data_IF_620279339091
#
_entry.id   IF_620279339091
#
_cell.length_a   1.000
_cell.length_b   1.000
_cell.length_c   1.000
_cell.angle_alpha   90.00
_cell.angle_beta   90.00
_cell.angle_gamma   90.00
#
_symmetry.space_group_name_H-M   'P 1'
#
loop_
_entity.id
_entity.type
_entity.pdbx_description
1 polymer ?
#
# COMPACT_ATOMS: atom_id res chain seq x y z
N UNK A 1 -1.58 -2.57 23.48
CA UNK A 1 -1.26 -3.32 24.63
C UNK A 1 -0.15 -2.95 26.06
N UNK A 2 -0.11 -2.47 27.12
CA UNK A 2 1.06 -2.04 28.28
C UNK A 2 1.74 -3.35 28.35
N UNK A 3 0.73 -4.87 28.96
CA UNK A 3 1.90 -5.69 29.36
C UNK A 3 1.22 -7.32 28.54
N UNK A 4 1.73 -7.67 27.56
CA UNK A 4 1.79 -8.90 26.78
C UNK A 4 1.62 -9.96 28.15
N UNK A 5 2.06 -9.88 28.68
CA UNK A 5 2.17 -11.14 29.59
C UNK A 5 1.00 -11.63 30.37
N UNK A 6 0.96 -10.34 31.26
CA UNK A 6 -0.86 -10.55 32.25
C UNK A 6 -1.64 -10.81 31.16
N UNK A 7 -2.08 -10.32 30.03
CA UNK A 7 -3.23 -10.97 28.89
C UNK A 7 -3.08 -12.56 28.76
N UNK A 8 -1.69 -12.72 28.58
CA UNK A 8 -1.61 -13.80 28.49
C UNK A 8 -1.67 -15.11 29.66
N UNK A 9 -1.62 -14.28 30.90
CA UNK A 9 -2.27 -15.20 32.05
C UNK A 9 -3.62 -15.11 32.51
N UNK A 10 -4.48 -14.38 31.69
CA UNK A 10 -5.84 -13.64 31.48
C UNK A 10 -6.06 -14.96 30.44
N UNK A 11 -5.91 -15.89 29.58
CA UNK A 11 -5.89 -16.77 28.49
C UNK A 11 -6.50 -16.28 27.33
N UNK A 12 -6.46 -14.81 27.27
CA UNK A 12 -6.41 -14.16 25.49
C UNK A 12 -5.40 -14.75 24.87
N UNK A 13 -5.44 -15.05 23.32
CA UNK A 13 -4.48 -15.79 22.66
C UNK A 13 -3.81 -14.37 22.11
N UNK A 14 -3.04 -13.68 22.48
CA UNK A 14 -2.31 -12.35 22.11
C UNK A 14 -1.94 -12.59 20.55
N UNK A 15 -1.31 -13.94 20.46
CA UNK A 15 -1.08 -14.67 18.96
C UNK A 15 -1.89 -14.28 17.94
N UNK A 16 -3.49 -14.53 18.18
CA UNK A 16 -4.77 -14.20 16.89
C UNK A 16 -4.66 -13.08 17.06
N UNK A 17 -4.59 -12.27 18.22
CA UNK A 17 -5.12 -11.09 18.36
C UNK A 17 -4.06 -10.04 16.79
N UNK A 18 -2.75 -10.20 16.86
CA UNK A 18 -1.97 -9.79 16.27
C UNK A 18 -2.04 -10.62 14.64
N UNK A 19 -3.01 -11.58 14.41
CA UNK A 19 -2.76 -12.50 13.20
C UNK A 19 -3.66 -11.29 12.31
N UNK A 20 -4.88 -11.02 13.10
CA UNK A 20 -6.17 -10.79 12.33
C UNK A 20 -6.00 -9.65 11.81
N UNK A 21 -5.28 -8.09 12.66
CA UNK A 21 -5.39 -7.15 11.79
C UNK A 21 -4.01 -7.46 10.73
N UNK A 22 -2.89 -8.29 10.98
CA UNK A 22 -2.30 -8.15 9.80
C UNK A 22 -2.49 -8.72 8.68
N UNK A 23 -3.64 -9.61 8.74
CA UNK A 23 -4.32 -10.10 7.58
C UNK A 23 -5.61 -9.22 6.87
N UNK A 24 -5.96 -9.02 7.95
CA UNK A 24 -7.11 -7.84 7.18
C UNK A 24 -6.51 -6.72 6.30
N UNK A 25 -5.21 -5.87 6.93
CA UNK A 25 -4.16 -4.90 6.29
C UNK A 25 -3.84 -5.66 5.18
N UNK A 26 -3.04 -6.94 5.27
CA UNK A 26 -2.90 -7.22 3.83
C UNK A 26 -4.05 -7.31 2.87
N UNK A 27 -5.11 -7.71 3.06
CA UNK A 27 -5.92 -7.78 2.60
C UNK A 27 -6.94 -6.81 1.71
N UNK A 28 -6.36 -5.40 2.33
CA UNK A 28 -6.86 -3.97 2.04
C UNK A 28 -5.59 -3.53 1.50
N UNK A 29 -4.56 -3.84 1.52
CA UNK A 29 -3.27 -3.48 0.72
C UNK A 29 -3.22 -4.42 -0.88
N UNK A 30 -4.03 -5.50 -1.06
CA UNK A 30 -4.13 -6.26 -2.25
C UNK A 30 -5.11 -5.78 -2.83
N UNK A 31 -6.12 -5.22 -2.48
CA UNK A 31 -7.13 -4.55 -3.23
C UNK A 31 -6.91 -3.37 -3.60
N UNK A 32 -6.22 -2.50 -2.97
CA UNK A 32 -5.41 -1.21 -3.49
C UNK A 32 -4.31 -1.68 -5.19
N UNK A 33 -3.57 -2.76 -4.80
CA UNK A 33 -2.49 -3.13 -5.32
C UNK A 33 -3.12 -3.37 -6.91
N UNK A 34 -4.46 -4.21 -6.51
CA UNK A 34 -4.81 -4.99 -7.85
C UNK A 34 -5.31 -3.67 -8.56
N UNK A 35 -5.87 -2.57 -8.13
CA UNK A 35 -6.64 -1.42 -8.75
C UNK A 35 -5.47 -0.95 -9.57
N UNK A 36 -4.64 -0.65 -8.76
CA UNK A 36 -3.55 0.35 -9.17
C UNK A 36 -2.80 -0.35 -10.37
N UNK A 37 -2.93 -1.74 -10.73
CA UNK A 37 -2.61 -2.25 -11.48
C UNK A 37 -3.05 -1.71 -13.37
N UNK A 38 -4.37 -1.13 -13.25
CA UNK A 38 -5.22 -1.00 -14.17
C UNK A 38 -4.59 0.75 -14.60
N UNK A 39 -3.51 1.03 -13.59
CA UNK A 39 -2.80 2.68 -14.30
C UNK A 39 -1.97 2.25 -15.10
N UNK A 40 -1.13 1.53 -16.06
CA UNK A 40 -0.65 1.21 -17.23
C UNK A 40 0.83 0.85 -16.90
N UNK A 41 1.59 0.61 -15.38
CA UNK A 41 2.48 0.48 -15.50
C UNK A 41 3.02 -0.57 -14.07
N UNK A 42 3.59 -2.29 -14.20
CA UNK A 42 3.34 -3.03 -13.03
C UNK A 42 4.92 -3.15 -13.13
N UNK A 43 5.46 -2.95 -12.21
CA UNK A 43 7.02 -2.86 -12.39
C UNK A 43 7.15 -3.78 -10.18
N UNK A 44 8.19 -4.56 -10.25
CA UNK A 44 8.58 -5.57 -9.27
C UNK A 44 9.24 -4.56 -8.07
N UNK A 45 9.69 -3.50 -7.90
CA UNK A 45 10.09 -2.70 -6.76
C UNK A 45 8.33 -1.76 -6.74
N UNK A 46 7.20 -1.62 -6.84
CA UNK A 46 6.32 -1.10 -7.54
C UNK A 46 5.44 -1.35 -5.93
N UNK A 47 5.35 -2.02 -5.32
CA UNK A 47 5.02 -2.56 -3.93
C UNK A 47 6.10 -1.74 -2.61
N UNK A 48 7.31 -1.59 -2.93
CA UNK A 48 7.98 -1.41 -1.96
C UNK A 48 8.14 0.08 -1.96
N UNK A 49 8.01 1.15 -3.01
CA UNK A 49 7.53 2.33 -3.12
C UNK A 49 6.45 2.62 -2.38
N UNK A 50 5.20 1.99 -2.39
CA UNK A 50 3.86 2.51 -2.02
C UNK A 50 4.03 2.37 -0.70
N UNK A 51 4.68 0.80 -0.09
CA UNK A 51 4.93 0.80 1.07
C UNK A 51 6.18 1.99 2.18
N UNK A 52 6.60 2.36 1.15
CA UNK A 52 7.54 3.81 1.60
C UNK A 52 6.68 5.02 2.02
N UNK A 53 6.00 5.11 1.01
CA UNK A 53 4.87 6.58 0.83
C UNK A 53 3.64 6.17 1.77
N UNK A 54 3.04 5.16 1.85
CA UNK A 54 2.28 4.63 2.97
C UNK A 54 2.53 5.09 4.61
N UNK A 55 3.82 4.47 4.46
CA UNK A 55 4.71 4.51 6.12
C UNK A 55 5.10 6.36 6.34
N UNK A 56 4.95 6.90 5.61
CA UNK A 56 5.23 8.19 5.92
C UNK A 56 4.01 9.12 6.01
N UNK A 57 2.78 8.51 5.23
CA UNK A 57 1.75 9.41 5.44
C UNK A 57 0.86 8.69 6.90
N UNK A 58 1.36 7.94 7.29
CA UNK A 58 0.85 7.16 8.86
C UNK A 58 1.90 7.65 9.86
N UNK A 59 3.10 8.08 9.48
CA UNK A 59 3.80 8.94 10.66
C UNK A 59 2.91 10.58 10.66
N UNK A 60 3.07 10.98 9.31
CA UNK A 60 2.54 12.03 9.44
C UNK A 60 1.31 12.05 10.12
N UNK A 61 0.12 11.12 9.56
CA UNK A 61 -0.84 11.59 10.48
C UNK A 61 -0.88 10.91 12.03
N UNK A 62 -0.42 10.73 12.62
CA UNK A 62 0.01 10.30 14.09
C UNK A 62 -0.17 9.11 14.33
N UNK A 63 0.40 8.12 14.86
CA UNK A 63 0.64 6.50 14.73
C UNK A 63 -0.81 6.04 16.15
N UNK A 64 -1.91 5.14 15.48
CA UNK A 64 -2.83 4.74 16.15
C UNK A 64 -3.83 5.62 15.80
N UNK A 65 -4.03 6.49 15.08
CA UNK A 65 -5.20 7.57 14.97
C UNK A 65 -5.48 7.25 13.29
N UNK A 66 -6.69 6.21 13.02
CA UNK A 66 -7.05 5.75 11.78
C UNK A 66 -7.66 7.43 11.09
N UNK A 67 -8.41 8.29 11.70
CA UNK A 67 -8.60 9.45 11.22
C UNK A 67 -7.18 10.57 10.63
N UNK A 68 -6.25 10.57 11.89
CA UNK A 68 -5.31 11.25 11.06
C UNK A 68 -4.72 10.41 9.63
N UNK A 69 -4.26 9.13 10.01
CA UNK A 69 -3.50 8.40 8.65
C UNK A 69 -4.49 8.83 7.11
N UNK A 70 -5.89 8.71 7.74
CA UNK A 70 -6.97 8.82 6.51
C UNK A 70 -6.66 10.61 5.87
N UNK A 71 -6.76 11.29 6.89
CA UNK A 71 -6.52 13.02 6.47
C UNK A 71 -5.07 13.37 6.14
N UNK A 72 -3.99 12.85 6.45
CA UNK A 72 -2.92 12.70 6.13
C UNK A 72 -2.65 12.20 4.40
N UNK A 73 -3.72 10.49 4.09
CA UNK A 73 -2.79 10.41 3.18
C UNK A 73 -3.88 11.41 1.82
N UNK A 74 -4.65 11.72 2.22
CA UNK A 74 -5.12 13.07 1.37
C UNK A 74 -4.62 14.10 1.02
N UNK A 75 -3.92 14.58 2.10
CA UNK A 75 -3.27 15.77 2.19
C UNK A 75 -1.71 15.47 1.40
N UNK A 76 -0.80 14.82 1.70
CA UNK A 76 -0.03 13.85 1.25
C UNK A 76 -0.11 13.69 -0.58
N UNK A 77 -1.16 13.01 -0.79
CA UNK A 77 -1.74 13.24 -2.23
C UNK A 77 -2.22 14.04 -2.95
N UNK A 78 -2.74 15.13 -2.43
CA UNK A 78 -2.75 16.74 -2.72
C UNK A 78 -1.80 17.43 -2.88
N UNK A 79 -0.45 17.51 -2.17
CA UNK A 79 0.27 18.02 -2.09
C UNK A 79 1.36 17.19 -3.40
N UNK A 80 1.24 15.98 -3.21
CA UNK A 80 1.75 15.47 -4.88
C UNK A 80 1.31 16.14 -5.70
N UNK A 81 -0.34 15.88 -6.10
CA UNK A 81 -0.60 16.67 -6.79
C UNK A 81 -0.36 18.03 -6.97
N UNK A 82 -0.43 18.92 -6.27
CA UNK A 82 0.16 20.60 -6.32
C UNK A 82 1.66 20.61 -6.92
N UNK A 83 2.57 19.61 -6.61
CA UNK A 83 3.75 19.51 -6.96
C UNK A 83 3.86 18.61 -8.17
N UNK A 84 3.37 17.82 -8.70
CA UNK A 84 3.73 17.14 -9.99
C UNK A 84 3.32 17.66 -11.15
N UNK A 85 1.89 18.80 -10.60
CA UNK A 85 1.53 19.39 -12.27
C UNK A 85 2.16 21.17 -11.86
N UNK A 86 3.21 21.43 -10.91
CA UNK A 86 4.06 22.63 -11.35
C UNK A 86 5.34 22.27 -11.37
N UNK A 87 5.90 21.51 -11.14
CA UNK A 87 7.25 20.57 -11.60
C UNK A 87 7.31 19.37 -12.39
N UNK A 88 8.42 18.75 -12.93
CA UNK A 88 9.16 17.72 -13.11
C UNK A 88 9.00 16.97 -12.31
N UNK A 89 7.99 15.53 -12.58
CA UNK A 89 7.32 14.17 -11.66
C UNK A 89 8.29 13.75 -10.32
N UNK A 90 9.86 13.78 -10.78
CA UNK A 90 11.09 13.38 -9.82
C UNK A 90 11.35 14.54 -8.92
N UNK A 91 10.98 15.93 -9.12
CA UNK A 91 11.57 17.24 -8.51
C UNK A 91 10.26 17.23 -7.39
N UNK A 92 9.20 16.64 -7.86
CA UNK A 92 7.64 16.99 -6.87
C UNK A 92 7.63 16.68 -5.97
N UNK A 93 7.99 14.88 -6.39
CA UNK A 93 8.43 13.97 -4.76
C UNK A 93 9.07 14.45 -4.00
N UNK A 94 10.57 14.80 -4.73
CA UNK A 94 11.56 15.07 -3.27
C UNK A 94 11.19 16.32 -2.48
N UNK A 95 10.32 17.43 -3.39
CA UNK A 95 9.86 18.49 -2.69
C UNK A 95 8.78 18.34 -1.67
N UNK A 96 7.88 17.07 -2.20
CA UNK A 96 6.85 16.50 -1.00
C UNK A 96 8.15 16.11 0.10
N UNK A 97 8.63 15.34 -0.22
CA UNK A 97 9.52 14.55 1.40
C UNK A 97 10.38 15.47 1.90
N UNK A 98 10.65 16.71 1.57
CA UNK A 98 11.14 17.56 2.35
C UNK A 98 10.19 18.37 3.18
N UNK A 99 9.39 18.54 2.87
CA UNK A 99 8.37 19.19 3.39
C UNK A 99 7.36 18.46 4.45
N UNK A 100 7.48 16.78 4.17
CA UNK A 100 7.23 15.96 4.89
C UNK A 100 8.05 15.89 6.46
N UNK A 101 9.55 15.62 6.10
CA UNK A 101 10.69 16.03 6.89
C UNK A 101 10.44 17.04 7.57
N UNK A 102 10.40 18.12 7.07
CA UNK A 102 9.96 19.42 7.91
C UNK A 102 8.99 19.46 8.79
N UNK A 103 8.07 18.96 8.42
CA UNK A 103 6.76 18.72 9.29
C UNK A 103 6.75 18.01 10.29
N UNK A 104 7.66 16.86 10.47
CA UNK A 104 7.98 15.48 11.18
C UNK A 104 8.76 16.37 12.17
N UNK A 105 10.02 17.48 11.64
CA UNK A 105 10.69 18.05 12.71
C UNK A 105 9.97 19.11 13.87
N UNK A 106 9.28 19.93 13.04
CA UNK A 106 8.15 20.53 13.63
C UNK A 106 7.19 19.86 14.36
N UNK A 107 6.81 18.50 14.29
CA UNK A 107 5.80 18.01 15.22
C UNK A 107 6.11 16.27 14.98
N UNK A 108 7.26 16.13 15.89
CA UNK A 108 7.12 14.79 15.45
C UNK A 108 6.63 13.74 16.31
N UNK A 109 4.65 13.99 17.02
CA UNK A 109 3.85 13.61 17.30
C UNK A 109 2.77 13.02 16.35
N UNK A 110 2.96 13.91 15.15
CA UNK A 110 2.17 13.68 14.03
C UNK A 110 1.09 14.60 13.98
N UNK A 111 -0.09 14.68 12.74
CA UNK A 111 -1.26 15.08 12.89
C UNK A 111 -1.99 15.53 14.09
N UNK A 112 -1.99 14.25 14.78
CA UNK A 112 -3.13 14.07 15.98
C UNK A 112 -2.42 13.44 17.29
N UNK A 113 -2.50 14.19 18.07
CA UNK A 113 -1.64 12.96 19.44
C UNK A 113 -2.59 13.16 20.36
N UNK A 114 -2.35 11.52 20.90
CA UNK A 114 -3.20 10.99 21.71
C UNK A 114 -3.07 11.46 22.94
N UNK A 115 -3.52 12.55 23.15
CA UNK A 115 -3.72 13.06 25.09
C UNK A 115 -4.71 12.20 25.39
N UNK A 116 -3.48 11.25 26.40
CA UNK A 116 -3.56 10.67 27.53
C UNK A 116 -4.78 11.38 28.89
N UNK A 117 -6.37 11.20 28.38
CA UNK A 117 -7.28 11.55 28.98
C UNK A 117 -6.75 11.45 30.70
N UNK A 118 -5.82 12.51 31.38
CA UNK A 118 -6.35 12.66 33.37
C UNK A 118 -7.09 13.80 33.17
N UNK A 119 -7.98 14.05 33.71
CA UNK A 119 -9.08 15.38 34.08
C UNK A 119 -9.59 16.11 32.64
N UNK A 120 -10.77 16.20 32.30
CA UNK A 120 -12.14 16.69 31.54
C UNK A 120 -11.78 18.11 32.55
N UNK A 121 -11.46 18.98 32.35
CA UNK A 121 -11.80 20.48 32.56
C UNK A 121 -13.49 20.84 31.84
N UNK A 122 -14.09 21.30 32.31
CA UNK A 122 -15.30 21.77 31.80
C UNK A 122 -15.17 22.67 30.10
N UNK A 123 -14.33 22.95 30.08
CA UNK A 123 -13.57 23.61 29.24
C UNK A 123 -13.81 23.17 27.81
N UNK A 124 -14.05 21.64 27.52
CA UNK A 124 -13.77 21.06 26.63
C UNK A 124 -14.59 21.13 25.71
N UNK A 125 -15.63 21.73 25.70
CA UNK A 125 -16.34 22.70 24.49
C UNK A 125 -16.05 22.89 23.01
N UNK A 126 -14.77 23.31 23.19
CA UNK A 126 -13.87 24.07 22.27
C UNK A 126 -13.15 23.05 21.53
N UNK A 127 -12.90 21.80 22.04
CA UNK A 127 -12.54 20.74 21.33
C UNK A 127 -13.11 19.91 20.53
N UNK A 128 -14.33 20.03 20.29
CA UNK A 128 -15.23 19.32 19.86
C UNK A 128 -14.96 19.71 17.72
N UNK A 129 -14.73 20.81 17.91
CA UNK A 129 -14.19 21.18 16.24
C UNK A 129 -13.06 20.26 15.71
N UNK A 130 -13.99 19.17 15.54
CA UNK A 130 -13.00 18.66 14.19
C UNK A 130 -13.14 20.03 13.15
N UNK A 131 -11.73 19.86 12.93
CA UNK A 131 -11.43 21.32 11.72
C UNK A 131 -12.54 20.49 10.47
N UNK A 132 -13.37 21.50 10.43
CA UNK A 132 -14.24 21.73 9.46
C UNK A 132 -13.81 22.44 8.44
N UNK A 133 -12.73 22.81 8.18
CA UNK A 133 -11.73 23.59 6.98
C UNK A 133 -10.86 22.19 6.42
N UNK A 134 -10.45 21.49 7.14
CA UNK A 134 -9.95 20.24 6.56
C UNK A 134 -10.55 19.32 5.59
N UNK A 135 -11.78 19.39 5.91
CA UNK A 135 -12.51 18.20 5.17
C UNK A 135 -13.16 19.11 4.03
N UNK A 136 -13.73 20.12 4.10
CA UNK A 136 -14.24 21.36 2.92
C UNK A 136 -12.62 21.36 1.82
N UNK A 137 -11.62 21.47 2.22
CA UNK A 137 -10.18 21.41 1.67
C UNK A 137 -9.54 20.47 0.62
N UNK A 138 -10.08 18.99 1.65
CA UNK A 138 -9.88 17.13 0.81
C UNK A 138 -10.80 17.54 0.29
N UNK A 139 -12.40 18.03 0.44
CA UNK A 139 -13.26 17.72 -1.13
C UNK A 139 -13.13 18.90 -2.03
N UNK A 140 -12.62 19.69 -2.22
CA UNK A 140 -12.21 20.66 -3.08
C UNK A 140 -11.26 20.17 -3.63
N UNK A 141 -10.09 19.55 -3.04
CA UNK A 141 -8.81 18.19 -3.73
C UNK A 141 -9.65 17.43 -4.82
N UNK A 142 -10.43 17.07 -3.82
CA UNK A 142 -11.16 15.35 -4.37
C UNK A 142 -12.11 15.62 -5.73
N UNK A 143 -12.50 17.24 -5.97
CA UNK A 143 -13.13 17.50 -6.94
C UNK A 143 -12.28 18.25 -7.98
N UNK A 144 -11.24 18.59 -7.90
CA UNK A 144 -10.20 19.52 -8.90
C UNK A 144 -10.15 18.53 -9.94
N UNK A 145 -9.53 17.17 -9.71
CA UNK A 145 -9.10 16.48 -10.88
C UNK A 145 -10.49 15.81 -11.95
N UNK A 146 -11.53 16.03 -11.45
CA UNK A 146 -12.67 16.26 -12.39
C UNK A 146 -12.44 17.01 -14.22
N UNK A 147 -11.58 17.88 -13.82
CA UNK A 147 -11.18 18.87 -15.02
C UNK A 147 -10.05 18.64 -15.84
N UNK A 148 -9.31 17.90 -15.19
CA UNK A 148 -8.07 17.47 -16.19
C UNK A 148 -7.74 15.76 -16.23
N UNK A 149 -7.64 15.48 -18.03
CA UNK A 149 -7.60 14.15 -18.23
C UNK A 149 -6.44 13.50 -18.52
N UNK A 150 -6.56 12.63 -17.68
CA UNK A 150 -5.90 11.35 -17.68
C UNK A 150 -4.41 11.47 -16.37
N UNK A 151 -4.11 12.67 -16.31
CA UNK A 151 -2.97 12.91 -15.42
C UNK A 151 -3.35 12.76 -14.01
N UNK A 152 -4.62 13.37 -14.01
CA UNK A 152 -5.19 13.67 -12.14
C UNK A 152 -5.75 12.19 -12.75
N UNK A 153 -6.14 11.53 -13.24
CA UNK A 153 -6.65 10.25 -12.61
C UNK A 153 -5.70 9.25 -12.54
N UNK A 154 -4.28 8.94 -12.64
CA UNK A 154 -3.66 8.50 -12.07
C UNK A 154 -2.86 8.71 -10.86
N UNK A 155 -3.37 10.55 -10.56
CA UNK A 155 -2.82 10.71 -9.24
C UNK A 155 -3.94 10.72 -8.35
N UNK A 156 -4.83 10.61 -8.44
CA UNK A 156 -6.41 10.56 -7.93
C UNK A 156 -6.01 9.33 -7.58
N UNK A 157 -5.85 8.03 -8.18
CA UNK A 157 -5.67 6.89 -7.95
C UNK A 157 -4.61 6.32 -6.97
N UNK A 158 -3.68 7.08 -7.19
CA UNK A 158 -2.52 7.09 -6.06
C UNK A 158 -2.97 7.75 -4.85
N UNK A 159 -3.49 9.19 -4.57
CA UNK A 159 -4.31 9.39 -3.22
C UNK A 159 -5.08 8.27 -2.94
N UNK A 160 -6.13 7.59 -3.50
CA UNK A 160 -6.93 6.88 -3.29
C UNK A 160 -6.58 5.48 -2.01
N UNK A 161 -5.55 5.01 -3.42
CA UNK A 161 -4.39 3.86 -3.15
C UNK A 161 -3.74 3.83 -1.38
N UNK A 162 -3.33 5.16 -1.16
CA UNK A 162 -2.40 5.78 -0.27
C UNK A 162 -3.91 5.79 1.05
N UNK A 163 -4.87 6.66 0.64
CA UNK A 163 -5.98 6.41 1.91
C UNK A 163 -6.71 5.12 1.78
N UNK A 164 -6.77 4.13 1.46
CA UNK A 164 -7.06 2.89 1.65
C UNK A 164 -5.93 2.01 2.67
N UNK A 165 -4.37 2.12 1.85
CA UNK A 165 -3.17 1.26 2.90
C UNK A 165 -2.75 1.90 3.68
N UNK A 166 -2.85 3.26 4.07
CA UNK A 166 -2.24 3.90 5.25
C UNK A 166 -2.85 4.34 6.77
N UNK A 167 -4.93 3.85 6.63
CA UNK A 167 -5.43 3.52 7.59
C UNK A 167 -5.63 2.21 8.14
N UNK A 168 -4.82 1.02 7.24
CA UNK A 168 -5.00 -0.10 7.55
C UNK A 168 -3.61 -0.78 8.34
N UNK A 169 -2.37 0.13 7.74
CA UNK A 169 -1.10 0.23 8.27
C UNK A 169 -1.23 0.71 10.02
N UNK A 170 -1.47 1.87 9.77
CA UNK A 170 -1.96 2.44 11.22
C UNK A 170 -2.96 1.71 11.92
N UNK A 171 -4.06 0.96 11.65
CA UNK A 171 -4.34 0.40 12.46
C UNK A 171 -3.68 -0.70 13.05
N UNK A 172 -2.46 -1.98 12.48
CA UNK A 172 -1.61 -2.85 12.21
C UNK A 172 -1.24 -2.38 13.86
N UNK A 173 -0.48 -0.75 13.74
CA UNK A 173 0.78 -0.27 14.27
C UNK A 173 0.13 -0.55 15.68
N UNK A 174 -1.01 0.63 15.72
CA UNK A 174 -2.02 1.38 16.76
C UNK A 174 -2.77 0.28 17.37
N UNK A 175 -2.68 -0.57 17.24
CA UNK A 175 -3.24 -1.82 17.57
C UNK A 175 -2.53 -2.74 18.29
N UNK A 176 -1.54 -3.19 17.80
CA UNK A 176 -0.62 -4.68 17.85
C UNK A 176 0.64 -3.76 18.61
N UNK A 177 1.00 -2.66 18.62
CA UNK A 177 2.39 -2.06 18.88
C UNK A 177 3.38 -2.36 17.83
N UNK A 178 3.01 -3.13 16.65
CA UNK A 178 4.24 -4.25 15.97
C UNK A 178 4.23 -3.14 14.16
N UNK A 179 5.69 -3.16 14.17
CA UNK A 179 5.93 -2.21 12.90
C UNK A 179 6.04 -3.61 11.61
N UNK A 180 5.23 -3.41 10.75
CA UNK A 180 5.52 -4.44 9.51
C UNK A 180 5.98 -3.47 8.40
N UNK A 181 7.19 -3.32 7.88
CA UNK A 181 7.52 -3.19 6.59
C UNK A 181 6.94 -4.27 5.49
N UNK A 182 6.88 -5.22 5.70
CA UNK A 182 6.50 -5.99 4.57
C UNK A 182 5.15 -6.23 3.95
N UNK A 183 4.37 -4.76 3.79
CA UNK A 183 3.19 -5.12 3.57
C UNK A 183 3.00 -4.96 1.69
N UNK A 184 4.23 -3.67 1.32
CA UNK A 184 4.63 -3.62 -0.12
C UNK A 184 4.48 -5.09 -0.70
N UNK A 185 4.96 -6.29 -0.31
CA UNK A 185 4.80 -7.56 -1.11
C UNK A 185 3.56 -7.96 -1.30
N UNK A 186 2.72 -8.14 -0.48
CA UNK A 186 1.20 -8.25 -0.93
C UNK A 186 0.65 -6.71 -1.70
N UNK A 187 0.91 -5.89 -1.74
CA UNK A 187 0.32 -4.90 -2.57
C UNK A 187 1.48 -5.44 -3.98
N UNK A 188 2.42 -5.74 -4.31
CA UNK A 188 3.05 -5.80 -5.40
C UNK A 188 2.67 -6.86 -6.07
N UNK A 189 2.41 -8.34 -5.09
CA UNK A 189 1.84 -9.41 -5.85
C UNK A 189 0.44 -9.46 -6.42
N UNK A 190 -0.37 -8.55 -5.92
CA UNK A 190 -1.58 -8.57 -6.39
C UNK A 190 -1.91 -7.93 -7.34
N UNK A 191 -0.79 -6.00 -7.33
CA UNK A 191 -0.37 -5.76 -8.65
C UNK A 191 0.09 -6.51 -9.62
N UNK A 192 0.79 -7.38 -9.69
CA UNK A 192 1.76 -8.62 -10.70
C UNK A 192 0.26 -9.06 -11.09
N UNK A 193 -0.86 -10.14 -10.00
CA UNK A 193 -1.84 -10.91 -10.43
C UNK A 193 -2.49 -10.16 -12.02
N UNK A 194 -2.79 -8.73 -11.08
CA UNK A 194 -4.13 -7.95 -11.71
C UNK A 194 -3.05 -7.50 -13.63
N UNK A 195 -2.06 -7.09 -13.30
CA UNK A 195 -0.90 -6.89 -14.76
C UNK A 195 -0.66 -7.71 -15.64
N UNK A 196 -0.49 -9.08 -15.33
CA UNK A 196 -0.52 -10.46 -15.80
C UNK A 196 -1.95 -10.78 -17.03
N UNK A 197 -2.83 -9.73 -16.50
CA UNK A 197 -4.18 -9.82 -17.42
C UNK A 197 -4.05 -8.79 -18.11
N UNK A 198 -3.76 -8.00 -17.75
CA UNK A 198 -4.17 -6.68 -18.88
C UNK A 198 -3.30 -6.84 -19.86
N UNK A 199 -1.93 -7.44 -19.53
CA UNK A 199 -0.82 -7.60 -20.69
C UNK A 199 -1.36 -8.60 -21.46
N UNK A 200 -2.06 -9.74 -21.24
CA UNK A 200 -2.77 -10.71 -22.01
C UNK A 200 -3.73 -10.12 -23.17
N UNK A 201 -4.42 -9.39 -22.36
CA UNK A 201 -5.35 -8.16 -23.09
C UNK A 201 -4.80 -7.37 -24.04
N UNK A 202 -3.84 -6.88 -23.40
CA UNK A 202 -3.13 -5.49 -24.50
C UNK A 202 -2.47 -6.64 -25.70
N UNK A 203 -2.10 -7.67 -25.41
CA UNK A 203 -1.49 -8.49 -26.20
C UNK A 203 -2.14 -9.55 -27.63
N UNK A 204 -3.27 -9.63 -27.22
CA UNK A 204 -4.80 -9.99 -28.04
C UNK A 204 -5.15 -8.69 -29.13
N UNK A 205 -5.07 -7.41 -28.30
CA UNK A 205 -5.00 -6.18 -29.46
C UNK A 205 -4.15 -6.16 -30.83
N UNK A 206 -3.14 -6.50 -30.31
CA UNK A 206 -1.71 -6.80 -31.27
C UNK A 206 -1.57 -8.04 -32.42
N UNK A 207 -2.55 -8.56 -32.39
CA UNK A 207 -2.03 -9.83 -32.83
C UNK A 207 -1.17 -10.73 -32.72
N UNK A 208 -0.26 -10.46 -31.90
CA UNK A 208 1.31 -11.17 -31.18
C UNK A 208 0.68 -12.12 -30.38
N UNK A 209 1.26 -13.33 -30.24
CA UNK A 209 0.45 -14.53 -29.85
C UNK A 209 1.09 -14.76 -28.24
N UNK A 210 2.38 -13.51 -27.51
CA UNK A 210 2.53 -13.69 -26.51
C UNK A 210 3.01 -12.11 -26.60
N UNK A 211 3.06 -11.63 -24.68
CA UNK A 211 3.54 -10.99 -24.51
C UNK A 211 4.79 -10.82 -25.58
N UNK A 212 5.50 -9.27 -25.32
CA UNK A 212 6.93 -8.69 -26.10
C UNK A 212 8.27 -9.15 -25.32
N UNK A 213 8.14 -8.91 -23.92
CA UNK A 213 8.95 -8.91 -22.73
C UNK A 213 9.29 -10.86 -22.88
N UNK A 214 8.39 -11.84 -22.84
CA UNK A 214 8.45 -13.41 -23.52
C UNK A 214 9.49 -13.69 -24.40
N UNK A 215 8.90 -12.81 -25.67
CA UNK A 215 8.94 -13.34 -26.98
C UNK A 215 10.92 -12.49 -27.10
N UNK A 216 11.13 -11.67 -26.34
CA UNK A 216 12.84 -11.24 -26.33
C UNK A 216 13.18 -11.74 -25.17
N UNK A 217 12.90 -12.32 -24.31
CA UNK A 217 13.73 -13.85 -23.32
C UNK A 217 13.50 -15.37 -24.05
N UNK A 218 13.27 -15.36 -25.32
CA UNK A 218 13.30 -16.52 -25.85
C UNK A 218 12.41 -18.07 -25.66
N UNK A 219 11.52 -17.31 -25.48
CA UNK A 219 10.17 -18.10 -24.85
C UNK A 219 9.64 -18.31 -26.10
N UNK A 220 9.07 -19.50 -26.21
CA UNK A 220 8.28 -20.38 -27.66
C UNK A 220 6.68 -20.67 -27.31
N UNK A 221 6.33 -20.37 -26.26
CA UNK A 221 5.03 -20.70 -26.72
C UNK A 221 4.33 -20.14 -24.70
N UNK A 222 3.81 -19.37 -24.69
CA UNK A 222 3.24 -18.94 -23.16
C UNK A 222 3.20 -20.33 -22.50
N UNK A 223 3.17 -20.17 -21.18
CA UNK A 223 3.96 -20.58 -20.32
C UNK A 223 2.25 -21.23 -19.70
N UNK A 224 2.17 -22.28 -19.71
CA UNK A 224 0.74 -22.96 -18.39
C UNK A 224 0.35 -22.10 -17.57
N UNK A 225 1.09 -21.58 -17.01
CA UNK A 225 0.42 -20.62 -14.86
C UNK A 225 0.05 -19.59 -15.75
N UNK A 226 0.52 -19.01 -17.18
CA UNK A 226 0.05 -17.42 -17.60
C UNK A 226 -1.53 -17.99 -18.25
N UNK A 227 -1.45 -19.03 -18.83
CA UNK A 227 -2.76 -19.42 -19.55
C UNK A 227 -4.63 -18.78 -18.85
N UNK A 228 -4.08 -18.74 -17.62
CA UNK A 228 -5.37 -18.61 -16.34
C UNK A 228 -5.74 -17.34 -16.37
N UNK A 229 -4.71 -16.56 -16.41
CA UNK A 229 -4.78 -15.21 -15.98
C UNK A 229 -5.28 -14.05 -17.58
N UNK A 230 -5.78 -14.97 -18.71
CA UNK A 230 -7.03 -14.70 -19.96
C UNK A 230 -8.17 -14.36 -19.36
N UNK A 231 -8.54 -14.37 -18.02
CA UNK A 231 -9.78 -14.60 -17.39
C UNK A 231 -10.05 -13.20 -16.71
N UNK A 232 -10.66 -12.41 -16.86
CA UNK A 232 -10.46 -10.94 -15.54
C UNK A 232 -10.99 -11.52 -14.15
N UNK A 233 -12.20 -12.34 -14.31
CA UNK A 233 -12.17 -13.06 -13.11
C UNK A 233 -11.42 -14.16 -12.01
N UNK A 234 -10.44 -14.92 -12.77
CA UNK A 234 -9.72 -15.32 -12.45
C UNK A 234 -8.58 -14.69 -12.01
N UNK A 235 -8.57 -13.09 -12.87
CA UNK A 235 -7.32 -12.17 -12.09
C UNK A 235 -7.41 -11.74 -11.13
N UNK A 236 -8.67 -11.14 -11.24
CA UNK A 236 -9.29 -10.54 -9.87
C UNK A 236 -9.23 -11.30 -8.55
N UNK A 237 -9.45 -12.71 -8.67
CA UNK A 237 -9.21 -13.76 -7.53
C UNK A 237 -8.65 -14.58 -7.01
N UNK A 238 -7.17 -14.32 -7.66
CA UNK A 238 -5.54 -14.71 -7.68
C UNK A 238 -5.04 -13.38 -7.04
N UNK A 239 -5.55 -12.49 -8.11
CA UNK A 239 -4.60 -10.86 -6.94
C UNK A 239 -5.43 -10.39 -5.47
N UNK A 240 -6.11 -11.02 -5.07
CA UNK A 240 -6.56 -11.37 -4.06
C UNK A 240 -6.02 -12.63 -3.22
N UNK A 241 -6.28 -13.66 -3.74
CA UNK A 241 -5.94 -15.08 -2.85
C UNK A 241 -4.54 -15.55 -3.06
N UNK A 242 -3.33 -15.27 -3.67
CA UNK A 242 -1.97 -15.29 -3.58
C UNK A 242 -1.28 -14.55 -2.70
N UNK A 243 -1.51 -13.18 -2.54
CA UNK A 243 -1.13 -12.71 -1.22
C UNK A 243 -1.73 -12.61 0.07
N UNK A 244 -2.86 -12.65 -0.13
CA UNK A 244 -3.79 -13.27 1.07
C UNK A 244 -3.39 -14.66 1.56
N UNK A 245 -3.31 -15.52 0.82
CA UNK A 245 -2.64 -16.69 1.28
C UNK A 245 -1.36 -16.90 2.10
N UNK A 246 -0.27 -16.12 1.17
CA UNK A 246 0.73 -15.76 1.87
C UNK A 246 0.89 -14.78 3.08
N UNK A 247 0.33 -13.84 3.00
CA UNK A 247 -0.33 -13.26 4.19
C UNK A 247 -0.71 -14.00 6.03
N UNK A 248 -1.36 -14.83 5.26
CA UNK A 248 -1.91 -16.29 6.13
C UNK A 248 -0.75 -16.73 6.71
N UNK A 249 -0.33 -17.34 5.46
CA UNK A 249 1.61 -18.31 6.27
C UNK A 249 2.29 -17.53 6.95
N UNK A 250 2.27 -16.49 6.47
CA UNK A 250 3.22 -15.56 7.19
C UNK A 250 2.83 -14.81 8.69
N UNK A 251 1.38 -14.39 8.66
CA UNK A 251 0.55 -14.68 9.64
C UNK A 251 0.74 -15.51 10.89
N UNK A 252 0.82 -16.75 10.67
CA UNK A 252 0.51 -18.03 11.04
C UNK A 252 2.01 -18.16 11.77
N UNK A 253 3.05 -18.23 10.43
CA UNK A 253 4.61 -18.53 11.30
C UNK A 253 4.88 -17.78 12.02
N UNK A 254 4.67 -16.17 12.32
CA UNK A 254 4.75 -15.09 13.07
C UNK A 254 4.44 -15.27 14.50
N UNK A 255 2.81 -16.19 14.55
CA UNK A 255 2.37 -16.20 15.79
C UNK A 255 2.72 -17.67 16.22
N UNK A 256 3.84 -18.52 15.40
CA UNK A 256 4.42 -19.80 16.05
C UNK A 256 5.37 -19.49 16.79
N UNK A 257 6.48 -18.69 16.13
CA UNK A 257 7.15 -18.19 17.12
C UNK A 257 7.28 -16.97 17.99
N UNK A 258 7.87 -17.17 19.47
CA UNK A 258 7.26 -16.00 20.31
C UNK A 258 8.55 -14.80 20.12
N UNK A 259 7.99 -14.37 19.28
CA UNK A 259 8.99 -13.23 18.43
C UNK A 259 9.06 -11.72 19.09
N UNK A 260 9.87 -10.86 19.76
CA UNK A 260 10.01 -10.03 19.93
C UNK A 260 9.62 -8.84 18.23
N UNK A 261 9.10 -7.67 18.66
CA UNK A 261 8.53 -6.55 18.13
C UNK A 261 9.67 -7.02 17.06
N UNK A 262 10.54 -6.28 16.85
CA UNK A 262 12.20 -6.02 16.25
C UNK A 262 11.95 -7.02 15.31
N UNK A 263 11.58 -8.54 15.91
CA UNK A 263 12.26 -8.85 14.86
C UNK A 263 11.25 -9.63 13.54
N UNK A 264 9.91 -9.07 14.32
CA UNK A 264 8.56 -9.66 13.17
C UNK A 264 8.91 -8.76 12.38
N UNK A 265 9.30 -7.18 12.78
CA UNK A 265 9.91 -6.25 11.44
C UNK A 265 10.88 -6.72 10.39
N UNK A 266 12.17 -7.18 11.12
CA UNK A 266 13.26 -7.55 10.38
C UNK A 266 12.85 -9.02 9.20
N UNK A 267 11.73 -10.03 9.71
CA UNK A 267 11.26 -11.08 9.05
C UNK A 267 10.00 -10.90 8.16
N UNK A 268 9.34 -9.68 8.27
CA UNK A 268 8.52 -8.93 7.50
C UNK A 268 9.33 -8.19 6.07
N UNK A 269 10.25 -7.89 6.63
CA UNK A 269 11.18 -6.32 5.75
C UNK A 269 12.14 -7.49 4.75
N UNK A 270 12.45 -8.80 5.46
CA UNK A 270 13.18 -9.48 4.74
C UNK A 270 12.64 -10.26 3.55
N UNK A 271 11.52 -10.24 4.11
CA UNK A 271 10.50 -11.05 2.94
C UNK A 271 9.94 -9.74 1.96
N UNK A 272 10.15 -8.42 2.18
CA UNK A 272 10.01 -7.34 1.65
C UNK A 272 11.00 -7.43 0.45
N UNK A 273 12.11 -7.68 0.47
CA UNK A 273 13.04 -7.87 -0.43
C UNK A 273 13.52 -9.04 -0.89
N UNK A 274 12.89 -10.30 -0.90
CA UNK A 274 13.12 -11.54 -1.31
C UNK A 274 11.95 -11.45 -2.52
N UNK A 275 10.58 -10.88 -2.62
CA UNK A 275 9.61 -11.39 -3.48
C UNK A 275 10.26 -10.38 -4.89
N UNK A 276 10.57 -8.96 -4.91
CA UNK A 276 11.21 -8.24 -6.03
C UNK A 276 12.36 -9.14 -6.51
N UNK A 277 13.36 -9.72 -5.90
CA UNK A 277 14.62 -10.41 -5.99
C UNK A 277 14.01 -11.46 -7.09
N UNK A 278 13.72 -12.64 -6.79
CA UNK A 278 12.84 -13.47 -7.16
C UNK A 278 12.13 -13.00 -8.60
N UNK A 279 10.49 -12.24 -8.67
CA UNK A 279 10.72 -11.59 -9.42
C UNK A 279 11.51 -10.87 -10.53
N UNK A 280 12.55 -10.42 -10.33
CA UNK A 280 13.86 -9.83 -11.04
C UNK A 280 14.49 -10.70 -11.97
N UNK A 281 14.44 -12.10 -10.90
CA UNK A 281 15.34 -12.82 -11.26
C UNK A 281 15.22 -14.11 -12.39
N UNK A 282 13.32 -13.62 -13.04
CA UNK A 282 12.84 -14.68 -13.48
C UNK A 282 12.02 -13.42 -14.57
N UNK A 283 13.36 -13.02 -15.05
CA UNK A 283 12.81 -12.04 -16.21
C UNK A 283 12.02 -12.31 -17.20
N UNK A 284 12.50 -13.35 -18.06
CA UNK A 284 11.44 -14.02 -18.99
C UNK A 284 10.18 -14.12 -18.91
N UNK A 285 9.81 -14.46 -17.43
CA UNK A 285 8.61 -14.64 -16.82
C UNK A 285 7.00 -13.67 -16.26
N UNK A 286 7.96 -12.63 -16.06
CA UNK A 286 7.69 -11.22 -15.34
C UNK A 286 7.72 -10.31 -15.78
N UNK A 287 9.03 -9.81 -16.91
CA UNK A 287 9.51 -8.89 -17.08
C UNK A 287 10.73 -8.41 -16.56
N UNK A 288 11.27 -8.74 -15.65
CA UNK A 288 12.33 -8.60 -14.76
C UNK A 288 12.45 -7.24 -14.32
N UNK A 289 13.37 -6.55 -14.45
CA UNK A 289 13.77 -4.63 -13.92
C UNK A 289 12.55 -3.98 -14.60
N UNK A 290 11.82 -4.46 -15.59
CA UNK A 290 11.08 -3.30 -16.67
C UNK A 290 9.95 -4.08 -16.45
N UNK A 291 9.25 -4.74 -15.66
CA UNK A 291 7.93 -5.10 -15.40
C UNK A 291 7.24 -5.33 -16.56
N UNK A 292 5.71 -5.22 -16.42
CA UNK A 292 4.75 -5.18 -17.31
C UNK A 292 4.01 -3.88 -17.37
N UNK A 293 4.57 -3.44 -18.62
CA UNK A 293 4.40 -2.15 -18.84
C UNK A 293 3.91 -1.80 -20.51
N UNK A 294 2.95 -1.01 -20.90
CA UNK A 294 2.33 -0.87 -21.67
C UNK A 294 1.04 -1.83 -22.18
N UNK A 295 0.01 -1.51 -21.29
CA UNK A 295 -0.87 -1.69 -21.29
C UNK A 295 -1.97 -1.32 -22.01
N UNK A 296 -2.34 -1.58 -23.30
CA UNK A 296 -3.17 -0.97 -24.09
C UNK A 296 -4.47 -0.82 -23.08
N UNK A 297 -4.67 0.96 -23.58
CA UNK A 297 -5.50 1.89 -22.71
C UNK A 297 -7.15 1.18 -23.19
N UNK A 298 -7.96 0.83 -22.70
CA UNK A 298 -9.51 1.07 -22.64
C UNK A 298 -9.74 2.43 -23.02
#
# INVERSE_FOLDING_TARGET
>A
MQNREIASSLGVHTRQVDATPFAIVSGLADVAGGAVALLGRVGPALGTYYIVDAFIVVVLGGAGHIVGATVAAFAVGGLNMAFELGSTARLGKVAVLIVVIAFLQLRPAGLIVRRTRMMATPDDAASRLLPAPIGAAMVILLIAPLVFSDFCLGLLAKCLTYAIVAPGLDLLWGYTGMLSLGHGVFFGLGTYCAGMYLKLEATRETEEAMPAFMVWSGLKALPAFWKPFGSPVFAGVMAILVPATLASILGYLACRSRINDVYFSLITQAFALIIPILLIGKQGYTGGTNGAINFATL
#
